data_IF_063297852448
#
_entry.id   IF_063297852448
#
_cell.length_a   1.000
_cell.length_b   1.000
_cell.length_c   1.000
_cell.angle_alpha   90.00
_cell.angle_beta   90.00
_cell.angle_gamma   90.00
#
_symmetry.space_group_name_H-M   'P 1'
#
loop_
_entity.id
_entity.type
_entity.pdbx_description
1 polymer ?
#
# COMPACT_ATOMS: atom_id res chain seq x y z
N UNK A 1 12.04 43.94 -21.00
CA UNK A 1 11.10 43.53 -20.58
C UNK A 1 11.79 42.62 -19.63
N UNK A 2 12.13 42.53 -18.41
CA UNK A 2 12.97 41.61 -17.79
C UNK A 2 11.58 40.77 -16.61
N UNK A 3 11.91 39.81 -17.21
CA UNK A 3 10.75 38.23 -16.32
C UNK A 3 11.20 38.08 -15.00
N UNK A 4 10.52 38.60 -13.92
CA UNK A 4 10.70 38.00 -12.34
C UNK A 4 10.48 36.83 -12.57
N UNK A 5 11.28 35.63 -12.18
CA UNK A 5 10.81 34.69 -12.26
C UNK A 5 10.79 34.15 -10.30
N UNK A 6 9.58 34.00 -10.01
CA UNK A 6 8.83 33.89 -8.58
C UNK A 6 9.22 32.40 -8.36
N UNK A 7 10.36 32.38 -7.52
CA UNK A 7 10.22 30.58 -6.60
C UNK A 7 9.60 30.58 -5.74
N UNK A 8 8.50 30.03 -5.56
CA UNK A 8 7.88 29.37 -4.92
C UNK A 8 8.42 28.74 -4.23
N UNK A 9 8.93 28.58 -2.69
CA UNK A 9 9.36 28.05 -2.00
C UNK A 9 8.01 26.67 -1.00
N UNK A 10 8.12 25.21 -1.63
CA UNK A 10 7.51 24.68 -0.92
C UNK A 10 7.47 24.14 0.32
N UNK A 11 7.35 24.55 1.31
CA UNK A 11 7.52 24.30 2.72
C UNK A 11 6.88 23.02 2.78
N UNK A 12 7.43 21.88 3.27
CA UNK A 12 6.94 20.90 3.50
C UNK A 12 6.74 20.73 4.90
N UNK A 13 5.29 20.38 5.21
CA UNK A 13 4.76 20.40 6.71
C UNK A 13 4.77 19.28 6.97
N UNK A 14 6.21 18.70 7.81
CA UNK A 14 5.97 16.92 8.06
C UNK A 14 4.47 17.00 9.36
N UNK A 15 3.33 16.19 9.00
CA UNK A 15 2.61 16.54 10.37
C UNK A 15 3.17 15.11 11.09
N UNK A 16 3.57 15.60 12.16
CA UNK A 16 3.62 13.93 13.25
C UNK A 16 2.20 13.94 13.59
N UNK A 17 1.71 13.33 13.74
CA UNK A 17 0.47 12.51 14.48
C UNK A 17 0.99 11.48 15.26
N UNK A 18 0.48 12.00 16.57
CA UNK A 18 1.07 11.59 18.01
C UNK A 18 -0.38 10.54 18.14
N UNK A 19 -0.88 9.03 17.69
CA UNK A 19 -1.59 8.97 18.55
C UNK A 19 -1.37 8.08 19.66
N UNK A 20 -1.82 8.86 20.87
CA UNK A 20 -1.45 8.62 21.91
C UNK A 20 -2.87 8.90 22.79
N UNK A 21 -4.08 8.01 23.16
CA UNK A 21 -5.30 7.75 23.47
C UNK A 21 -4.92 8.76 24.79
N UNK A 22 -6.89 9.37 24.91
CA UNK A 22 -6.91 10.74 25.64
C UNK A 22 -7.29 9.99 27.27
N UNK A 23 -6.06 10.18 28.17
CA UNK A 23 -6.24 10.19 29.72
C UNK A 23 -5.66 11.39 30.28
N UNK A 24 -7.12 11.81 30.75
CA UNK A 24 -7.47 13.16 31.54
C UNK A 24 -6.11 13.12 32.88
N UNK A 25 -5.93 13.87 32.18
CA UNK A 25 -4.78 14.92 33.61
C UNK A 25 -3.97 14.35 33.92
N UNK A 26 -2.91 15.11 33.39
CA UNK A 26 -1.15 15.62 33.68
C UNK A 26 -0.39 16.59 32.63
N UNK A 27 -0.33 17.69 32.85
CA UNK A 27 0.62 18.46 32.22
C UNK A 27 1.90 18.11 32.01
N UNK A 28 2.05 17.47 30.59
CA UNK A 28 3.74 17.10 30.17
C UNK A 28 4.63 18.19 29.98
N UNK A 29 5.44 18.37 30.44
CA UNK A 29 6.52 19.55 30.51
C UNK A 29 6.42 19.81 28.59
N UNK A 30 6.59 20.79 28.24
CA UNK A 30 6.93 20.88 26.57
C UNK A 30 8.09 20.63 26.67
N UNK A 31 8.70 19.84 26.10
CA UNK A 31 10.14 19.96 25.80
C UNK A 31 10.43 20.33 24.49
N UNK A 32 11.42 21.56 24.02
CA UNK A 32 11.89 22.07 23.27
C UNK A 32 11.87 21.58 21.80
N UNK A 33 11.15 22.15 20.78
CA UNK A 33 11.32 21.64 19.11
C UNK A 33 12.28 22.20 18.78
N UNK A 34 13.54 21.34 18.91
CA UNK A 34 14.61 22.06 17.55
C UNK A 34 14.24 21.17 16.00
N UNK A 35 14.04 22.36 15.74
CA UNK A 35 13.83 22.36 14.18
C UNK A 35 15.54 22.30 13.34
N UNK A 36 16.48 21.34 13.14
CA UNK A 36 17.85 21.32 12.86
C UNK A 36 17.68 21.05 11.78
N UNK A 37 18.67 21.36 10.35
CA UNK A 37 18.79 21.26 8.72
C UNK A 37 19.19 19.89 9.02
N UNK A 38 19.24 19.88 7.51
CA UNK A 38 19.53 17.77 7.01
C UNK A 38 20.69 17.24 8.06
N UNK A 39 21.25 16.51 8.91
CA UNK A 39 22.04 15.99 9.28
C UNK A 39 21.43 15.16 10.72
N UNK A 40 21.01 14.04 10.67
CA UNK A 40 20.67 13.26 11.87
C UNK A 40 20.50 14.15 12.81
N UNK A 41 19.18 14.41 13.58
CA UNK A 41 18.22 14.66 14.38
C UNK A 41 17.85 13.62 14.80
N UNK A 42 18.08 13.01 16.17
CA UNK A 42 17.75 11.63 17.26
C UNK A 42 16.62 12.66 17.66
N UNK A 43 15.35 12.52 17.47
CA UNK A 43 14.42 13.12 18.29
C UNK A 43 14.07 11.41 19.41
N UNK A 44 14.82 11.83 20.80
CA UNK A 44 14.38 10.92 21.56
C UNK A 44 13.35 11.36 22.29
N UNK A 45 12.17 11.48 22.32
CA UNK A 45 11.02 11.86 23.82
C UNK A 45 10.28 10.51 24.53
N UNK A 46 10.84 9.95 25.33
CA UNK A 46 10.10 8.75 26.06
C UNK A 46 8.72 9.19 26.87
N UNK A 47 7.52 9.10 26.09
CA UNK A 47 6.19 8.73 26.19
C UNK A 47 6.15 7.55 27.06
N UNK A 48 4.99 7.78 28.29
CA UNK A 48 4.42 6.38 28.65
C UNK A 48 2.87 7.07 28.83
N UNK A 49 2.40 5.94 27.71
CA UNK A 49 0.81 5.66 28.22
C UNK A 49 0.25 4.03 29.32
N UNK A 50 0.27 4.66 30.12
CA UNK A 50 -0.47 4.20 31.48
C UNK A 50 0.75 2.94 32.02
N UNK A 51 2.00 3.63 31.95
CA UNK A 51 3.02 2.96 32.26
C UNK A 51 4.23 2.02 31.03
N UNK A 52 3.50 2.28 29.84
CA UNK A 52 3.87 1.84 28.42
C UNK A 52 4.67 2.55 28.19
N UNK A 53 6.16 2.35 27.82
CA UNK A 53 7.06 3.65 26.84
C UNK A 53 6.51 3.60 25.53
N UNK A 54 5.83 4.75 25.03
CA UNK A 54 5.79 5.28 23.96
C UNK A 54 7.44 5.40 23.09
N UNK A 55 7.98 4.91 22.73
CA UNK A 55 9.10 4.99 21.58
C UNK A 55 8.53 5.91 20.56
N UNK A 56 9.45 7.10 20.26
CA UNK A 56 9.06 7.45 18.89
C UNK A 56 10.17 6.80 18.05
N UNK A 57 9.38 5.83 17.10
CA UNK A 57 10.09 5.48 16.64
C UNK A 57 10.81 5.98 15.60
N UNK A 58 11.96 6.34 14.93
CA UNK A 58 12.49 6.88 13.91
C UNK A 58 11.72 6.17 12.80
N UNK A 59 11.12 7.21 12.25
CA UNK A 59 10.20 6.53 10.90
C UNK A 59 11.06 7.04 10.00
N UNK A 60 11.85 5.98 9.34
CA UNK A 60 13.35 5.68 8.47
C UNK A 60 13.25 7.13 7.80
N UNK A 61 14.13 7.77 7.58
CA UNK A 61 14.44 9.17 6.70
C UNK A 61 13.84 8.43 5.20
N UNK A 62 12.18 9.14 4.89
CA UNK A 62 11.72 9.10 3.65
C UNK A 62 13.07 8.54 3.07
N UNK A 63 12.89 7.50 2.43
CA UNK A 63 13.94 6.64 1.31
C UNK A 63 13.72 7.70 0.08
N UNK A 64 15.10 8.41 -0.04
CA UNK A 64 15.55 9.29 -1.21
C UNK A 64 14.49 9.36 -2.19
N UNK A 65 13.61 10.99 -2.23
CA UNK A 65 12.19 10.75 -3.12
C UNK A 65 12.64 10.22 -4.54
N UNK A 66 11.64 9.02 -4.43
CA UNK A 66 12.17 8.35 -5.64
C UNK A 66 10.92 9.50 -6.84
N UNK A 67 12.04 10.07 -7.23
CA UNK A 67 11.00 11.05 -7.80
C UNK A 67 10.81 10.50 -9.74
N UNK A 68 10.90 9.30 -9.45
CA UNK A 68 10.76 8.37 -10.93
C UNK A 68 9.39 7.85 -11.30
N UNK A 69 8.67 7.97 -12.17
CA UNK A 69 7.81 7.20 -12.77
C UNK A 69 8.07 5.45 -12.15
N UNK A 70 7.36 4.59 -11.94
CA UNK A 70 7.72 3.37 -12.28
C UNK A 70 7.30 2.66 -13.39
N UNK A 71 8.10 2.32 -14.49
CA UNK A 71 7.99 2.39 -15.68
C UNK A 71 7.99 0.45 -16.03
N UNK A 72 7.46 0.35 -16.85
CA UNK A 72 6.91 -1.34 -17.65
C UNK A 72 5.88 -2.12 -16.58
N UNK A 73 5.79 -3.28 -16.21
CA UNK A 73 4.92 -3.85 -15.72
C UNK A 73 5.91 -4.52 -14.42
N UNK A 74 5.27 -4.28 -13.51
CA UNK A 74 6.05 -4.85 -12.28
C UNK A 74 5.16 -3.87 -10.67
N UNK A 75 5.95 -4.55 -9.55
CA UNK A 75 5.02 -4.06 -8.51
C UNK A 75 5.02 -2.34 -8.19
N UNK A 76 4.22 -1.94 -8.33
CA UNK A 76 4.40 -0.13 -8.14
C UNK A 76 3.98 0.27 -9.61
N UNK A 77 4.00 -0.40 -10.64
CA UNK A 77 3.35 0.50 -11.84
C UNK A 77 1.65 1.01 -11.87
N UNK A 78 1.66 1.65 -12.76
CA UNK A 78 0.11 2.21 -12.96
C UNK A 78 -0.80 0.74 -13.83
N UNK A 79 -1.99 0.54 -13.21
CA UNK A 79 -2.88 -0.43 -14.15
C UNK A 79 -4.33 0.81 -14.30
N UNK A 80 -4.46 0.68 -15.72
CA UNK A 80 -5.68 1.35 -16.19
C UNK A 80 -6.80 0.13 -16.51
N UNK A 81 -8.01 0.32 -15.84
CA UNK A 81 -9.49 -0.70 -16.02
C UNK A 81 -10.14 0.42 -16.76
N UNK A 82 -11.00 -0.48 -17.07
CA UNK A 82 -12.83 0.10 -17.41
C UNK A 82 -13.53 1.34 -15.90
N UNK A 83 -12.59 0.94 -14.96
CA UNK A 83 -13.35 1.59 -14.00
C UNK A 83 -12.35 2.85 -13.59
N UNK A 84 -10.95 2.59 -13.70
CA UNK A 84 -10.14 3.20 -13.00
C UNK A 84 -8.69 3.32 -13.25
N UNK A 85 -7.76 4.33 -12.64
CA UNK A 85 -6.67 3.98 -12.39
C UNK A 85 -5.78 3.36 -10.84
N UNK A 86 -5.16 2.44 -11.07
CA UNK A 86 -4.99 2.07 -9.62
C UNK A 86 -3.52 1.70 -9.76
N UNK A 87 -2.90 0.33 -8.63
CA UNK A 87 -1.42 0.43 -8.86
C UNK A 87 -1.39 -1.42 -9.16
N UNK A 88 -0.49 -1.76 -9.48
CA UNK A 88 0.08 -3.20 -9.44
C UNK A 88 0.91 -3.07 -8.61
N UNK A 89 0.36 -4.67 -8.10
CA UNK A 89 1.55 -5.61 -7.02
C UNK A 89 2.28 -6.21 -7.14
N UNK A 90 2.01 -7.26 -6.65
CA UNK A 90 3.01 -8.75 -7.29
C UNK A 90 3.00 -9.37 -8.30
N UNK A 91 4.37 -10.42 -8.96
CA UNK A 91 4.06 -10.69 -9.95
C UNK A 91 3.90 -12.34 -9.36
N UNK A 92 3.33 -13.11 -10.56
CA UNK A 92 2.80 -14.40 -9.54
C UNK A 92 3.32 -15.14 -11.15
N UNK A 93 3.66 -16.54 -10.69
CA UNK A 93 3.78 -17.72 -11.79
C UNK A 93 2.92 -18.54 -11.80
N UNK A 94 1.62 -18.88 -12.33
CA UNK A 94 0.51 -19.85 -12.06
C UNK A 94 1.23 -21.17 -12.63
N UNK A 95 0.32 -22.59 -11.71
CA UNK A 95 0.55 -23.77 -12.11
C UNK A 95 0.43 -24.13 -13.78
N UNK A 96 -0.53 -22.94 -14.37
CA UNK A 96 -0.73 -23.33 -15.47
C UNK A 96 0.44 -23.07 -16.69
N UNK A 97 1.11 -22.16 -16.05
CA UNK A 97 2.14 -21.73 -17.35
C UNK A 97 1.95 -20.12 -17.52
N UNK A 98 0.88 -19.47 -17.13
CA UNK A 98 0.82 -18.16 -17.27
C UNK A 98 1.65 -17.64 -16.04
N UNK A 99 1.74 -16.22 -16.03
CA UNK A 99 1.82 -14.94 -15.56
C UNK A 99 0.69 -14.80 -15.22
N UNK A 100 1.08 -13.84 -13.78
CA UNK A 100 -0.01 -13.11 -13.65
C UNK A 100 0.71 -11.79 -12.59
N UNK A 101 0.01 -10.83 -12.82
CA UNK A 101 0.20 -9.69 -11.55
C UNK A 101 -0.98 -9.01 -11.21
N UNK A 102 -0.85 -8.97 -9.75
CA UNK A 102 -2.31 -8.49 -8.94
C UNK A 102 -2.45 -6.92 -8.86
N UNK A 103 -3.69 -6.77 -8.40
CA UNK A 103 -3.74 -5.47 -8.13
C UNK A 103 -4.83 -5.58 -7.20
N UNK A 104 -6.07 -4.36 -6.49
CA UNK A 104 -7.16 -4.54 -5.91
C UNK A 104 -8.29 -5.06 -6.69
N UNK A 105 -9.14 -5.55 -6.29
CA UNK A 105 -10.45 -6.05 -6.89
C UNK A 105 -10.96 -4.85 -6.64
N UNK A 106 -11.59 -4.23 -6.04
CA UNK A 106 -11.83 -3.27 -6.45
C UNK A 106 -11.82 -2.07 -7.52
N UNK A 107 -10.41 -2.46 -7.74
CA UNK A 107 -9.97 -2.29 -9.43
C UNK A 107 -10.76 -2.22 -10.81
N UNK A 108 -11.43 -3.37 -10.89
CA UNK A 108 -12.09 -3.82 -11.90
C UNK A 108 -13.15 -4.04 -11.70
N UNK A 109 -13.83 -4.41 -10.56
CA UNK A 109 -15.24 -4.72 -9.54
C UNK A 109 -16.20 -3.58 -9.81
N UNK A 110 -15.29 -2.46 -9.29
CA UNK A 110 -16.04 -1.16 -9.31
C UNK A 110 -16.15 -0.83 -7.46
N UNK A 111 -16.93 0.24 -6.87
CA UNK A 111 -17.15 0.12 -5.62
C UNK A 111 -18.59 0.56 -5.33
N UNK A 112 -18.99 -0.18 -4.67
CA UNK A 112 -20.79 0.24 -4.19
C UNK A 112 -20.86 1.73 -3.96
N UNK A 113 -21.88 2.12 -4.64
CA UNK A 113 -21.88 3.88 -4.01
C UNK A 113 -21.90 3.86 -2.25
N UNK A 114 -22.64 2.72 -1.88
CA UNK A 114 -23.16 2.80 0.06
C UNK A 114 -22.09 1.83 0.52
N UNK A 115 -21.00 1.21 0.04
CA UNK A 115 -19.93 0.72 0.22
C UNK A 115 -20.43 -1.01 0.33
N UNK A 116 -19.41 -1.72 0.78
CA UNK A 116 -20.51 -3.19 0.93
C UNK A 116 -19.87 -3.84 -0.55
N UNK A 117 -20.07 -5.49 -0.21
CA UNK A 117 -19.80 -6.65 -0.86
C UNK A 117 -20.47 -6.21 -2.90
N UNK A 118 -19.08 -6.46 -3.65
CA UNK A 118 -19.25 -6.29 -4.87
C UNK A 118 -19.72 -7.48 -5.39
N UNK A 119 -18.76 -8.70 -4.73
CA UNK A 119 -18.84 -10.05 -5.21
C UNK A 119 -17.33 -10.92 -5.77
N UNK A 120 -17.75 -11.76 -6.07
CA UNK A 120 -16.61 -12.24 -6.98
C UNK A 120 -16.55 -12.64 -8.13
N UNK A 121 -15.77 -12.69 -8.86
CA UNK A 121 -15.62 -12.96 -10.51
C UNK A 121 -14.38 -13.94 -11.05
N UNK A 122 -14.16 -14.68 -11.57
CA UNK A 122 -13.59 -15.37 -12.24
C UNK A 122 -13.66 -15.36 -14.05
N UNK A 123 -12.87 -14.98 -14.67
CA UNK A 123 -12.73 -14.84 -16.76
C UNK A 123 -12.02 -16.33 -16.48
N UNK A 124 -12.56 -16.90 -17.73
CA UNK A 124 -11.67 -17.47 -18.60
C UNK A 124 -10.55 -17.17 -19.73
N UNK A 125 -9.41 -17.51 -19.88
CA UNK A 125 -8.91 -17.38 -20.90
C UNK A 125 -9.53 -16.20 -21.87
N UNK A 126 -9.23 -15.44 -22.12
CA UNK A 126 -9.86 -14.35 -23.69
C UNK A 126 -10.85 -13.84 -23.62
N UNK A 127 -11.90 -14.15 -22.13
CA UNK A 127 -12.54 -12.96 -21.88
C UNK A 127 -12.82 -12.22 -20.85
N UNK A 128 -11.62 -11.74 -20.08
CA UNK A 128 -11.61 -11.09 -19.31
C UNK A 128 -11.04 -9.37 -19.63
N UNK A 129 -11.89 -8.48 -18.85
CA UNK A 129 -11.31 -7.37 -19.29
C UNK A 129 -10.19 -6.99 -19.31
N UNK A 130 -9.87 -6.05 -20.30
CA UNK A 130 -8.52 -5.60 -20.65
C UNK A 130 -7.40 -4.95 -19.35
N UNK A 131 -6.90 -5.27 -19.12
CA UNK A 131 -5.83 -4.36 -18.11
C UNK A 131 -4.68 -3.70 -19.13
N UNK A 132 -4.53 -2.68 -18.68
CA UNK A 132 -3.61 -1.54 -19.49
C UNK A 132 -2.54 -1.19 -18.84
N UNK A 133 -1.11 -0.69 -19.32
CA UNK A 133 -0.11 0.13 -18.45
C UNK A 133 -0.97 1.58 -18.76
N UNK A 134 0.42 2.17 -18.13
CA UNK A 134 0.15 3.70 -17.92
C UNK A 134 -0.12 4.98 -19.60
N UNK A 135 0.46 3.93 -20.67
CA UNK A 135 0.50 4.38 -21.49
C UNK A 135 -0.82 3.98 -22.68
N UNK A 136 -2.01 3.29 -22.07
CA UNK A 136 -3.26 2.81 -22.49
C UNK A 136 -2.55 1.20 -22.89
N UNK A 137 -1.51 0.64 -22.98
CA UNK A 137 -1.30 -0.24 -23.90
C UNK A 137 -1.61 -1.48 -23.04
N UNK A 138 -2.56 -2.42 -23.68
CA UNK A 138 -3.06 -3.85 -23.29
C UNK A 138 -1.56 -4.52 -22.73
N UNK A 139 -1.59 -4.67 -21.33
CA UNK A 139 -0.62 -5.87 -20.73
C UNK A 139 -1.23 -7.45 -20.30
N UNK A 140 -2.49 -7.92 -21.11
CA UNK A 140 -3.11 -8.70 -20.42
C UNK A 140 -5.17 -8.53 -20.11
N UNK A 141 -5.27 -9.23 -19.53
CA UNK A 141 -6.95 -9.53 -19.24
C UNK A 141 -7.19 -10.11 -17.04
N UNK A 142 -7.74 -9.61 -16.81
CA UNK A 142 -8.29 -9.74 -15.56
C UNK A 142 -8.69 -10.90 -15.21
N UNK A 143 -8.06 -12.10 -14.67
CA UNK A 143 -8.63 -13.43 -14.72
C UNK A 143 -9.64 -13.69 -13.56
N UNK A 144 -9.20 -13.20 -12.21
CA UNK A 144 -9.96 -13.39 -11.35
C UNK A 144 -10.26 -11.70 -10.51
N UNK A 145 -11.33 -11.41 -9.84
CA UNK A 145 -11.19 -10.70 -8.82
C UNK A 145 -12.22 -10.66 -7.76
N UNK A 146 -12.39 -10.43 -6.43
CA UNK A 146 -12.72 -10.31 -5.62
C UNK A 146 -12.76 -9.08 -4.54
N UNK A 147 -14.40 -8.74 -4.00
CA UNK A 147 -14.44 -7.41 -3.46
C UNK A 147 -15.84 -7.80 -2.44
N UNK A 148 -15.38 -9.00 -1.45
CA UNK A 148 -16.18 -8.97 -0.28
C UNK A 148 -15.42 -8.77 1.12
N UNK A 149 -15.96 -7.93 1.80
CA UNK A 149 -15.54 -8.04 3.16
C UNK A 149 -15.17 -8.59 4.17
N UNK A 150 -13.73 -9.19 4.54
CA UNK A 150 -12.25 -8.69 4.50
C UNK A 150 -11.40 -8.73 3.02
N UNK A 151 -12.10 -9.60 2.15
CA UNK A 151 -11.30 -9.32 0.41
C UNK A 151 -11.52 -8.87 -0.27
N UNK A 152 -10.05 -8.23 -0.48
CA UNK A 152 -9.83 -7.49 -1.93
C UNK A 152 -9.05 -7.15 -2.71
N UNK A 153 -8.93 -8.00 -4.28
CA UNK A 153 -7.63 -8.47 -4.60
C UNK A 153 -8.20 -8.91 -6.01
N UNK A 154 -7.64 -8.42 -6.95
CA UNK A 154 -7.03 -9.33 -8.11
C UNK A 154 -6.40 -9.61 -8.86
N UNK A 155 -6.31 -10.41 -9.93
CA UNK A 155 -5.18 -11.18 -10.79
C UNK A 155 -5.49 -10.64 -12.48
N UNK A 156 -4.29 -9.79 -12.73
CA UNK A 156 -4.47 -9.92 -14.60
C UNK A 156 -3.61 -10.94 -14.89
N UNK A 157 -3.96 -11.61 -15.92
CA UNK A 157 -3.19 -12.83 -16.56
C UNK A 157 -2.42 -12.08 -17.59
N UNK A 158 -1.14 -12.00 -17.38
CA UNK A 158 0.13 -11.02 -18.30
C UNK A 158 -0.18 -11.88 -20.23
N UNK A 159 -0.73 -11.15 -20.97
CA UNK A 159 -0.06 -11.47 -22.35
C UNK A 159 1.38 -12.28 -22.35
N UNK A 160 1.81 -13.00 -22.92
CA UNK A 160 2.80 -13.81 -23.44
C UNK A 160 3.87 -12.96 -23.92
N UNK A 161 3.72 -12.11 -24.13
CA UNK A 161 5.06 -11.36 -24.69
C UNK A 161 5.49 -9.75 -24.20
N UNK A 162 4.12 -10.01 -23.28
CA UNK A 162 4.44 -8.39 -22.05
C UNK A 162 5.96 -8.72 -21.19
N UNK A 163 6.71 -8.02 -21.12
CA UNK A 163 8.01 -8.10 -20.38
C UNK A 163 7.62 -7.72 -18.73
N UNK A 164 7.49 -8.20 -17.65
CA UNK A 164 7.12 -8.04 -16.33
C UNK A 164 8.54 -8.58 -15.31
N UNK A 165 8.49 -7.62 -14.57
CA UNK A 165 9.49 -7.88 -13.64
C UNK A 165 9.12 -7.63 -12.36
N UNK A 166 9.44 -8.76 -11.36
CA UNK A 166 8.98 -8.81 -10.19
C UNK A 166 9.54 -8.06 -8.77
N UNK A 167 10.47 -6.87 -9.33
CA UNK A 167 11.25 -6.60 -8.20
C UNK A 167 10.43 -4.57 -8.46
N UNK A 168 9.77 -4.98 -6.75
CA UNK A 168 9.09 -3.31 -6.56
C UNK A 168 10.29 -1.98 -7.14
N UNK A 169 9.08 -0.82 -7.98
CA UNK A 169 10.04 0.19 -7.86
C UNK A 169 10.32 0.64 -6.70
N UNK A 170 11.80 1.23 -6.57
CA UNK A 170 12.41 1.73 -5.61
C UNK A 170 13.03 0.96 -4.16
N UNK A 171 12.09 -0.34 -3.88
CA UNK A 171 12.14 -1.03 -3.25
C UNK A 171 12.93 -2.18 -3.55
N UNK A 172 12.82 -2.69 -4.35
CA UNK A 172 13.08 -4.42 -4.41
C UNK A 172 12.01 -5.21 -3.70
N UNK A 173 12.65 -6.24 -3.69
CA UNK A 173 11.84 -7.19 -2.86
C UNK A 173 10.11 -7.52 -4.03
N UNK A 174 9.41 -8.80 -4.29
CA UNK A 174 9.39 -9.21 -2.82
C UNK A 174 10.04 -10.00 -2.33
N UNK A 175 10.76 -10.39 -1.37
CA UNK A 175 11.75 -11.53 -0.89
C UNK A 175 11.25 -12.96 -0.66
N UNK A 176 9.99 -12.91 -0.01
CA UNK A 176 9.40 -13.75 0.73
C UNK A 176 7.83 -13.76 0.95
N UNK A 177 7.05 -14.57 1.19
CA UNK A 177 5.40 -14.04 1.69
C UNK A 177 5.85 -13.43 3.26
N UNK A 178 5.35 -12.76 3.38
CA UNK A 178 4.77 -12.40 5.35
C UNK A 178 3.96 -12.55 5.91
N UNK A 179 4.05 -13.82 6.32
CA UNK A 179 3.01 -14.56 7.28
C UNK A 179 2.99 -14.00 8.32
N UNK A 180 3.61 -13.44 9.11
CA UNK A 180 4.40 -12.79 10.74
C UNK A 180 2.91 -11.80 10.87
N UNK A 181 2.14 -12.45 12.12
CA UNK A 181 1.03 -11.36 12.69
C UNK A 181 1.46 -10.16 13.68
N UNK A 182 1.84 -9.31 13.34
CA UNK A 182 2.71 -7.99 14.25
C UNK A 182 1.88 -8.24 15.20
N UNK A 183 1.89 -8.19 16.50
CA UNK A 183 0.51 -7.51 17.48
C UNK A 183 0.72 -6.25 17.34
N UNK A 184 0.04 -5.44 18.23
CA UNK A 184 -0.45 -4.32 19.04
C UNK A 184 1.15 -3.38 19.05
N UNK A 185 1.85 -4.37 19.85
CA UNK A 185 2.78 -3.97 20.73
C UNK A 185 4.65 -3.81 19.71
N UNK A 186 4.19 -4.62 18.17
CA UNK A 186 5.08 -4.80 17.30
C UNK A 186 5.31 -3.69 16.59
N UNK A 187 6.08 -2.81 16.26
CA UNK A 187 6.50 -1.50 15.60
C UNK A 187 7.03 -1.96 14.04
N UNK A 188 6.10 -2.54 13.36
CA UNK A 188 6.46 -2.98 11.81
C UNK A 188 6.73 -2.00 10.97
N UNK A 189 7.33 -1.65 10.56
CA UNK A 189 7.75 -0.60 8.92
C UNK A 189 6.93 -1.34 7.45
N UNK A 190 6.16 -0.60 6.80
CA UNK A 190 5.73 -1.29 5.79
C UNK A 190 5.70 -0.41 4.73
N UNK A 191 6.41 -0.87 3.39
CA UNK A 191 6.42 0.26 2.81
C UNK A 191 5.86 -0.38 1.37
N UNK A 192 5.58 0.66 0.53
CA UNK A 192 5.23 0.63 -1.04
C UNK A 192 5.60 1.47 -1.40
N UNK A 193 4.88 1.50 -3.17
CA UNK A 193 5.59 2.29 -4.42
C UNK A 193 4.08 2.70 -4.48
N UNK A 194 3.29 3.72 -4.87
CA UNK A 194 2.14 3.49 -5.12
C UNK A 194 2.20 5.03 -5.97
N UNK A 195 0.99 5.33 -7.02
CA UNK A 195 0.36 6.25 -8.16
C UNK A 195 -0.87 7.02 -7.53
N UNK A 196 -1.00 6.92 -5.76
CA UNK A 196 -1.84 7.92 -5.66
C UNK A 196 -2.31 9.68 -6.11
N UNK A 197 -3.40 10.20 -6.56
CA UNK A 197 -3.94 11.07 -7.14
C UNK A 197 -2.79 12.75 -6.39
N UNK A 198 -2.21 13.10 -6.68
CA UNK A 198 -1.32 14.26 -5.98
C UNK A 198 0.05 13.84 -5.32
N UNK A 199 -0.46 13.20 -4.08
CA UNK A 199 1.05 12.32 -3.85
C UNK A 199 1.48 11.32 -3.92
N UNK A 200 1.24 10.43 -4.84
CA UNK A 200 2.03 9.95 -5.92
C UNK A 200 2.87 10.64 -7.10
N UNK A 201 2.52 11.73 -7.67
CA UNK A 201 3.39 12.65 -8.05
C UNK A 201 4.54 13.24 -7.21
N UNK A 202 4.61 13.33 -6.17
CA UNK A 202 5.61 13.97 -5.34
C UNK A 202 6.67 13.00 -4.33
N UNK A 203 5.20 11.89 -3.48
CA UNK A 203 5.93 10.61 -2.72
C UNK A 203 5.67 9.42 -3.27
N UNK A 204 6.01 8.51 -4.11
CA UNK A 204 5.24 7.53 -4.84
C UNK A 204 5.72 6.47 -3.72
N UNK A 205 7.19 6.45 -3.39
CA UNK A 205 7.57 5.65 -2.31
C UNK A 205 7.33 6.05 -0.89
N UNK A 206 6.74 5.28 -0.06
CA UNK A 206 6.16 5.34 0.98
C UNK A 206 6.36 4.35 2.08
N UNK A 207 6.26 5.09 3.36
CA UNK A 207 6.26 4.06 4.49
C UNK A 207 5.38 4.71 5.38
N UNK A 208 4.74 3.07 6.27
CA UNK A 208 3.30 3.52 7.28
C UNK A 208 4.14 2.39 8.32
N UNK A 209 3.41 2.70 9.41
CA UNK A 209 3.79 1.65 10.85
C UNK A 209 2.56 1.12 11.05
N UNK A 210 2.56 -0.35 10.94
CA UNK A 210 1.12 -1.13 11.57
C UNK A 210 0.93 -0.86 12.57
N UNK A 211 -0.44 -0.64 12.44
CA UNK A 211 -1.49 -0.53 13.90
C UNK A 211 -2.29 -1.68 13.93
N UNK A 212 -1.93 -2.89 13.89
CA UNK A 212 -2.50 -4.21 14.36
C UNK A 212 -2.94 -4.57 13.11
N UNK A 213 -3.29 -6.02 13.84
CA UNK A 213 -4.32 -6.86 12.64
C UNK A 213 -5.47 -6.79 13.28
N UNK A 214 -6.89 -6.54 12.68
CA UNK A 214 -7.82 -6.72 13.64
C UNK A 214 -8.46 -7.87 12.85
N UNK A 215 -8.10 -8.75 11.69
CA UNK A 215 -8.44 -10.14 11.32
C UNK A 215 -7.34 -10.65 10.82
N UNK A 216 -7.22 -12.04 10.70
CA UNK A 216 -6.64 -12.66 9.70
C UNK A 216 -6.28 -12.06 8.13
N UNK A 217 -7.35 -11.17 7.36
CA UNK A 217 -7.07 -11.02 6.51
C UNK A 217 -6.78 -9.27 6.16
N UNK A 218 -6.74 -8.54 7.33
CA UNK A 218 -6.41 -7.16 7.10
C UNK A 218 -5.17 -6.71 8.33
N UNK A 219 -4.47 -5.99 7.98
CA UNK A 219 -3.30 -5.05 8.15
C UNK A 219 -4.21 -3.59 8.38
N UNK A 220 -4.06 -3.30 9.42
CA UNK A 220 -3.97 -1.37 9.44
C UNK A 220 -2.59 -1.03 9.39
N UNK A 221 -2.59 0.19 8.87
CA UNK A 221 -1.43 1.03 9.36
C UNK A 221 -1.47 2.37 9.68
N UNK A 222 -0.68 3.42 10.31
CA UNK A 222 -0.45 4.43 10.27
C UNK A 222 0.00 5.27 9.21
N UNK A 223 -0.30 5.78 8.05
CA UNK A 223 0.98 6.33 7.03
C UNK A 223 -0.32 7.21 6.03
N UNK A 224 0.24 7.41 5.21
CA UNK A 224 -0.14 8.35 3.82
C UNK A 224 -0.33 7.30 2.70
N UNK A 225 -1.63 7.31 2.07
CA UNK A 225 -2.27 7.01 0.72
C UNK A 225 -3.19 8.29 0.45
N UNK A 226 -3.79 7.82 -0.79
CA UNK A 226 -4.85 8.72 -1.78
C UNK A 226 -5.10 7.58 -2.41
N UNK A 227 -6.34 7.90 -3.57
CA UNK A 227 -7.12 7.77 -4.49
C UNK A 227 -6.13 7.08 -5.67
N UNK A 228 -6.05 5.94 -6.38
CA UNK A 228 -4.85 5.57 -7.31
C UNK A 228 -3.64 4.50 -6.43
N UNK A 229 -3.62 4.30 -5.17
CA UNK A 229 -2.57 3.47 -4.38
C UNK A 229 -3.31 2.48 -4.66
N UNK A 230 -3.92 2.33 -4.72
CA UNK A 230 -5.23 1.04 -4.73
C UNK A 230 -4.73 0.27 -5.41
N UNK A 231 -4.52 -1.50 -4.64
CA UNK A 231 -3.97 -2.44 -5.54
C UNK A 231 -2.30 -2.63 -5.50
N UNK A 232 -1.60 -1.44 -4.53
CA UNK A 232 -0.44 -1.20 -4.46
C UNK A 232 0.24 -2.50 -3.22
N UNK A 233 1.47 -3.09 -3.97
CA UNK A 233 1.86 -4.44 -3.13
C UNK A 233 2.98 -3.99 -1.48
N UNK A 234 2.15 -4.07 -0.85
CA UNK A 234 3.05 -4.02 0.39
C UNK A 234 4.10 -4.68 1.30
N UNK A 235 5.38 -4.02 1.09
CA UNK A 235 5.93 -5.27 1.98
C UNK A 235 6.57 -4.88 3.63
N UNK A 236 7.14 -5.54 4.14
CA UNK A 236 7.97 -5.43 5.41
C UNK A 236 9.16 -4.46 5.27
N UNK A 237 10.03 -4.20 5.98
CA UNK A 237 10.85 -3.75 6.26
C UNK A 237 12.32 -4.59 5.60
N UNK A 238 12.20 -5.72 5.88
CA UNK A 238 13.15 -6.45 5.38
C UNK A 238 12.39 -7.41 3.72
N UNK A 239 11.70 -6.81 3.21
CA UNK A 239 11.41 -6.87 1.72
C UNK A 239 10.07 -8.09 1.37
N UNK A 240 9.73 -8.55 2.36
CA UNK A 240 8.83 -9.52 2.36
C UNK A 240 7.38 -9.42 2.11
N UNK A 241 6.75 -9.77 1.30
CA UNK A 241 5.64 -9.17 0.92
C UNK A 241 4.08 -9.26 1.87
N UNK A 242 3.51 -8.41 2.33
CA UNK A 242 2.76 -8.23 3.61
C UNK A 242 1.71 -8.26 2.94
N UNK A 243 0.89 -7.60 2.08
CA UNK A 243 0.08 -7.72 1.12
C UNK A 243 -0.90 -6.64 0.42
N UNK A 244 -1.61 -6.15 0.27
CA UNK A 244 -2.05 -4.97 -0.55
C UNK A 244 -3.10 -4.40 0.04
N UNK A 245 -2.64 -2.91 -0.24
CA UNK A 245 -2.79 -1.32 0.36
C UNK A 245 -4.50 -1.31 -0.74
N UNK A 246 -5.84 -1.16 0.27
CA UNK A 246 -7.11 -1.43 -0.55
C UNK A 246 -8.04 -0.02 -0.28
N UNK A 247 -7.76 0.31 1.09
CA UNK A 247 -8.43 1.44 1.99
C UNK A 247 -7.46 2.77 2.35
N UNK A 248 -8.24 4.10 1.69
CA UNK A 248 -7.60 4.69 1.93
C UNK A 248 -8.40 5.66 2.98
N UNK A 249 -7.79 5.69 4.45
CA UNK A 249 -8.49 6.61 5.46
C UNK A 249 -9.96 6.38 5.77
N UNK A 250 -10.38 6.03 6.81
CA UNK A 250 -11.81 6.37 7.43
C UNK A 250 -12.33 5.06 7.72
N UNK A 251 -11.87 3.90 8.18
CA UNK A 251 -12.74 3.37 9.16
C UNK A 251 -13.55 3.99 10.33
N UNK A 252 -14.67 4.73 10.16
CA UNK A 252 -15.54 5.08 10.98
C UNK A 252 -16.16 3.89 12.06
N UNK A 253 -15.68 2.40 11.52
CA UNK A 253 -16.12 1.35 12.91
C UNK A 253 -15.34 1.61 14.26
N UNK A 254 -16.54 2.29 14.51
CA UNK A 254 -16.07 2.42 16.51
C UNK A 254 -14.59 2.42 17.05
N UNK A 255 -13.84 3.53 16.43
CA UNK A 255 -12.84 3.89 17.74
C UNK A 255 -13.16 5.59 17.94
N UNK A 256 -14.20 6.14 18.93
CA UNK A 256 -14.18 7.52 19.61
C UNK A 256 -14.77 7.82 18.57
N UNK A 257 -15.98 8.45 19.53
CA UNK A 257 -17.10 9.59 18.41
C UNK A 257 -16.10 11.06 17.68
N UNK A 258 -15.02 10.82 17.36
CA UNK A 258 -14.87 11.92 17.05
C UNK A 258 -14.18 12.43 15.66
N UNK A 259 -14.29 11.44 14.54
CA UNK A 259 -13.94 11.01 13.22
C UNK A 259 -12.63 11.60 12.96
N UNK A 260 -11.45 11.12 13.71
CA UNK A 260 -10.05 11.72 13.25
C UNK A 260 -9.27 10.02 12.92
N UNK A 261 -9.38 9.61 12.15
CA UNK A 261 -8.93 8.46 11.78
C UNK A 261 -8.09 8.95 10.46
N UNK A 262 -7.68 10.34 9.99
CA UNK A 262 -6.76 10.63 9.46
C UNK A 262 -5.21 9.99 9.80
N UNK A 263 -4.93 9.48 8.31
CA UNK A 263 -3.49 8.60 7.90
C UNK A 263 -3.78 7.24 8.19
N UNK A 264 -5.25 6.61 8.76
CA UNK A 264 -5.13 4.92 8.60
C UNK A 264 -5.47 4.40 7.53
N UNK A 265 -4.66 3.64 7.31
CA UNK A 265 -4.72 3.04 5.98
C UNK A 265 -4.75 1.05 6.09
N UNK A 266 -5.93 0.63 4.86
CA UNK A 266 -6.00 -0.62 5.33
C UNK A 266 -5.70 -1.36 4.14
N UNK A 267 -4.78 -2.55 4.62
CA UNK A 267 -4.39 -3.41 3.35
C UNK A 267 -5.20 -4.86 3.52
N UNK A 268 -5.27 -6.17 2.80
CA UNK A 268 -5.17 -7.12 2.62
C UNK A 268 -4.06 -7.88 2.90
N UNK A 269 -4.10 -9.06 3.66
CA UNK A 269 -2.95 -9.87 4.15
C UNK A 269 -2.60 -10.83 1.98
N UNK A 270 -1.92 -11.26 1.81
CA UNK A 270 -1.74 -11.66 0.50
C UNK A 270 -2.16 -13.14 0.51
N UNK A 271 -1.80 -13.79 1.32
CA UNK A 271 -1.96 -15.26 1.73
C UNK A 271 -3.24 -15.29 1.37
N UNK A 272 -4.26 -15.14 2.02
CA UNK A 272 -5.41 -15.12 2.56
C UNK A 272 -6.25 -15.15 0.72
N UNK A 273 -5.66 -14.11 -0.10
CA UNK A 273 -6.46 -13.77 -1.05
C UNK A 273 -5.64 -14.60 -2.19
N UNK A 274 -4.14 -15.48 -1.94
CA UNK A 274 -3.63 -16.40 -2.86
C UNK A 274 -4.17 -17.30 -2.78
N UNK A 275 -4.78 -17.88 -1.63
CA UNK A 275 -5.49 -19.14 -1.31
C UNK A 275 -6.99 -19.27 -2.07
N UNK A 276 -7.65 -18.14 -1.66
CA UNK A 276 -8.81 -17.89 -2.50
C UNK A 276 -8.89 -17.78 -3.28
N UNK A 277 -8.06 -17.28 -4.07
CA UNK A 277 -8.14 -16.84 -6.08
C UNK A 277 -7.40 -18.37 -6.21
N UNK A 278 -6.54 -19.19 -5.91
CA UNK A 278 -6.22 -20.29 -6.24
C UNK A 278 -7.35 -21.85 -6.23
N UNK A 279 -8.64 -20.89 -5.30
CA UNK A 279 -9.71 -22.25 -5.19
C UNK A 279 -10.51 -22.03 -6.18
N UNK A 280 -10.68 -20.39 -6.61
CA UNK A 280 -11.29 -20.21 -7.63
C UNK A 280 -10.54 -20.62 -8.96
N UNK A 281 -9.91 -19.78 -9.32
CA UNK A 281 -9.32 -20.31 -10.31
C UNK A 281 -8.41 -21.62 -10.83
N UNK A 282 -8.26 -22.40 -9.63
CA UNK A 282 -8.05 -23.83 -10.25
C UNK A 282 -6.60 -23.79 -10.17
N UNK A 283 -5.78 -22.35 -10.22
CA UNK A 283 -4.09 -22.23 -10.55
C UNK A 283 -3.52 -21.91 -9.48
N UNK A 284 -2.71 -22.57 -9.01
CA UNK A 284 -1.82 -22.01 -8.29
C UNK A 284 -0.59 -20.70 -8.07
N UNK A 285 -0.53 -19.70 -7.76
CA UNK A 285 -0.45 -18.24 -8.30
C UNK A 285 0.70 -18.60 -7.17
N UNK A 286 2.24 -18.62 -8.00
CA UNK A 286 3.30 -18.60 -6.66
C UNK A 286 3.90 -17.03 -7.27
N UNK A 287 4.32 -16.39 -6.24
CA UNK A 287 4.99 -15.78 -5.44
C UNK A 287 6.28 -15.34 -6.41
N UNK A 288 6.65 -14.65 -7.61
CA UNK A 288 7.70 -14.36 -8.38
C UNK A 288 8.69 -13.24 -6.88
N UNK A 289 9.73 -13.64 -7.13
CA UNK A 289 11.18 -13.28 -5.87
C UNK A 289 11.54 -12.05 -6.80
N UNK A 290 12.44 -10.96 -5.52
CA UNK A 290 13.14 -10.47 -6.31
C UNK A 290 14.18 -9.93 -5.04
N UNK A 291 15.57 -9.15 -5.20
CA UNK A 291 16.24 -8.58 -4.23
C UNK A 291 16.28 -7.16 -3.94
N UNK A 292 15.73 -7.23 -2.65
CA UNK A 292 16.24 -5.70 -2.24
C UNK A 292 16.69 -4.65 -2.44
N UNK A 293 16.60 -3.69 -2.99
CA UNK A 293 17.46 -2.38 -3.12
C UNK A 293 18.25 -1.44 -2.16
#
# INVERSE_FOLDING_TARGET
MTASKTIVAITAVVVVLLGCGSGKDQAAPVGALSLGLPGTSTLSANWTLDGVPCALIPVPAAAPLGTGTCPGVRPGAIVLSDVGQCTLNFLFQGSDGSRYIGTAGHCILGTSPFGGDVGEMAWAPGTGPVARDAGGNPIGEFAYAILQDPKDFSLIRLDPFVEANAAMCHFGGPTAVNDDRPGLTELVVLNWFGNGVAVGAVLPARSAVAAGMPSPDHVFAQGVAAPGDSGSGVISSDGRAVGVLVTVGVHTASIGSDGLDAGMIGMTRLTPQLERAQQVLGVDPVLQLAPTQ
#
